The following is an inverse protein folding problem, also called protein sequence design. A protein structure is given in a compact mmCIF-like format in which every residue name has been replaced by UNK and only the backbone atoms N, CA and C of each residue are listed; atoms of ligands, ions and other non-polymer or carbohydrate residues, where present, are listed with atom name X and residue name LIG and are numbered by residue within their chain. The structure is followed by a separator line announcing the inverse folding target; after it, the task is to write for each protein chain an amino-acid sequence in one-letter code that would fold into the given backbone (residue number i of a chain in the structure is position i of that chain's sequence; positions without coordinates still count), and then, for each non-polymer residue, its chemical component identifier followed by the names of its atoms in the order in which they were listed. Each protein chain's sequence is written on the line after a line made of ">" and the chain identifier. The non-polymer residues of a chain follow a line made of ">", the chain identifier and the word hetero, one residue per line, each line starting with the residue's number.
data_IF_724773535143
#
_entry.id   IF_724773535143
#
_cell.length_a   1.000
_cell.length_b   1.000
_cell.length_c   1.000
_cell.angle_alpha   90.00
_cell.angle_beta   90.00
_cell.angle_gamma   90.00
#
_symmetry.space_group_name_H-M   'P 1'
#
loop_
_entity.id
_entity.type
_entity.pdbx_description
1 polymer ?
#
# COMPACT_ATOMS: atom_id res chain seq x y z
N UNK A 1 -5.00 -4.60 -21.84
CA UNK A 1 -5.95 -4.47 -20.34
C UNK A 1 -5.25 -4.31 -18.93
N UNK A 2 -5.32 -2.84 -18.00
CA UNK A 2 -4.34 -3.25 -17.08
C UNK A 2 -5.44 -3.27 -16.34
N UNK A 3 -4.82 -4.74 -15.01
CA UNK A 3 -5.60 -4.64 -13.61
C UNK A 3 -5.17 -3.94 -13.14
N UNK A 4 -6.17 -3.58 -11.73
CA UNK A 4 -5.67 -2.94 -10.84
C UNK A 4 -6.74 -3.63 -8.97
N UNK A 5 -5.73 -3.90 -8.65
CA UNK A 5 -6.49 -4.69 -7.13
C UNK A 5 -6.43 -3.59 -5.65
N UNK A 6 -7.19 -3.82 -4.95
CA UNK A 6 -7.30 -2.97 -3.62
C UNK A 6 -6.74 -3.79 -2.51
N UNK A 7 -6.48 -3.09 -1.96
CA UNK A 7 -5.76 -3.57 -0.34
C UNK A 7 -6.42 -3.07 0.48
N UNK A 8 -7.57 -2.62 -0.04
CA UNK A 8 -8.33 -1.78 1.00
C UNK A 8 -8.93 -2.96 2.12
N UNK A 9 -9.45 -3.00 3.52
CA UNK A 9 -9.75 -3.59 4.44
C UNK A 9 -11.17 -4.24 4.71
N UNK A 10 -12.03 -3.86 3.73
CA UNK A 10 -13.38 -4.21 3.66
C UNK A 10 -13.83 -5.98 4.20
N UNK A 11 -12.98 -6.43 3.76
CA UNK A 11 -13.41 -8.00 3.86
C UNK A 11 -12.39 -8.79 4.17
N UNK A 12 -10.96 -8.34 5.14
CA UNK A 12 -10.22 -8.36 5.58
C UNK A 12 -9.42 -7.66 6.24
N UNK A 13 -8.48 -8.35 7.62
CA UNK A 13 -7.62 -8.05 8.21
C UNK A 13 -6.33 -7.73 7.94
N UNK A 14 -5.18 -6.79 8.42
CA UNK A 14 -3.98 -7.11 8.67
C UNK A 14 -3.96 -7.10 7.27
N UNK A 15 -2.41 -8.28 7.44
CA UNK A 15 -1.60 -8.51 6.04
C UNK A 15 -2.76 -9.84 5.05
N UNK A 16 -3.98 -10.42 5.34
CA UNK A 16 -5.00 -10.75 4.42
C UNK A 16 -5.24 -9.87 3.55
N UNK A 17 -4.77 -8.19 3.51
CA UNK A 17 -5.07 -7.05 2.59
C UNK A 17 -3.93 -7.12 1.58
N UNK A 18 -2.80 -8.27 1.45
CA UNK A 18 -2.38 -8.27 0.48
C UNK A 18 -2.25 -9.93 -0.35
N UNK A 19 -3.30 -10.70 0.44
CA UNK A 19 -3.01 -11.76 -0.19
C UNK A 19 -3.25 -12.15 -1.85
N UNK A 20 -3.96 -11.08 -2.50
CA UNK A 20 -3.69 -11.08 -4.46
C UNK A 20 -2.72 -10.69 -4.81
N UNK A 21 -1.38 -9.78 -4.18
CA UNK A 21 -0.51 -9.69 -4.84
C UNK A 21 0.51 -10.70 -5.75
N UNK A 22 -0.10 -12.13 -5.05
CA UNK A 22 0.94 -13.24 -5.24
C UNK A 22 0.31 -13.01 -6.94
N UNK A 23 -0.86 -12.77 -7.12
CA UNK A 23 -1.52 -13.04 -8.34
C UNK A 23 -0.47 -12.01 -9.62
N UNK A 24 0.04 -10.87 -8.81
CA UNK A 24 0.80 -9.82 -9.84
C UNK A 24 -0.06 -9.16 -10.88
N UNK A 25 -1.15 -8.85 -10.19
CA UNK A 25 -1.60 -7.50 -11.15
C UNK A 25 -1.11 -6.20 -11.63
N UNK A 26 -1.08 -5.60 -12.56
CA UNK A 26 -0.48 -4.38 -12.72
C UNK A 26 -0.10 -3.59 -11.54
N UNK A 27 -1.35 -3.11 -11.15
CA UNK A 27 -1.53 -1.98 -9.81
C UNK A 27 -2.15 -2.32 -8.68
N UNK A 28 -1.84 -1.60 -7.69
CA UNK A 28 -2.59 -2.02 -6.30
C UNK A 28 -2.81 -0.74 -5.40
N UNK A 29 -3.83 -0.52 -5.12
CA UNK A 29 -3.89 0.63 -4.20
C UNK A 29 -3.10 0.86 -3.15
N UNK A 30 -2.75 1.64 -2.33
CA UNK A 30 -1.73 1.51 -1.56
C UNK A 30 -1.93 3.06 -0.46
N UNK A 31 -2.85 2.71 1.02
CA UNK A 31 -2.89 3.83 1.35
C UNK A 31 -2.04 3.75 2.43
N UNK A 32 -1.32 5.42 2.63
CA UNK A 32 0.20 5.40 3.16
C UNK A 32 -0.30 6.09 4.46
N UNK A 33 -1.36 5.75 5.57
CA UNK A 33 -1.28 6.36 7.12
C UNK A 33 -3.19 5.88 7.30
N UNK A 34 -3.67 6.06 8.03
CA UNK A 34 -4.61 5.43 8.81
C UNK A 34 -5.56 6.57 9.13
N UNK A 35 -6.77 6.49 8.97
CA UNK A 35 -8.27 7.96 8.22
C UNK A 35 -9.23 7.48 9.34
N UNK A 36 -10.01 8.55 9.51
CA UNK A 36 -11.22 8.29 10.64
C UNK A 36 -12.54 8.61 9.50
N UNK A 37 -12.66 7.96 8.86
CA UNK A 37 -14.09 7.98 8.07
C UNK A 37 -15.61 8.59 8.86
N UNK A 38 -16.28 8.72 8.84
CA UNK A 38 -17.60 8.86 10.03
C UNK A 38 -17.98 7.99 10.63
N UNK A 39 -18.05 6.62 9.90
CA UNK A 39 -18.38 5.75 10.82
C UNK A 39 -17.53 4.70 10.96
N UNK A 40 -16.36 5.15 10.81
CA UNK A 40 -14.72 4.19 11.24
C UNK A 40 -13.39 4.59 11.03
N UNK A 41 -13.06 4.03 11.82
CA UNK A 41 -11.26 4.22 11.32
C UNK A 41 -10.55 3.14 10.14
N UNK A 42 -10.05 3.95 9.08
CA UNK A 42 -9.67 2.78 8.07
C UNK A 42 -7.98 2.51 8.72
N UNK A 43 -7.63 1.64 8.95
CA UNK A 43 -6.27 1.09 9.57
C UNK A 43 -5.33 1.22 8.82
N UNK A 44 -4.10 2.22 8.82
CA UNK A 44 -3.08 1.48 7.69
C UNK A 44 -2.08 1.65 9.09
N UNK A 45 -1.37 0.92 9.53
CA UNK A 45 -0.39 1.10 10.59
C UNK A 45 0.74 1.17 9.81
N UNK A 46 2.03 1.69 10.12
CA UNK A 46 3.05 2.00 9.72
C UNK A 46 3.52 0.28 9.01
N UNK A 47 3.54 -0.66 9.99
CA UNK A 47 4.06 -1.96 9.26
C UNK A 47 3.26 -3.09 8.45
N UNK A 48 2.17 -2.65 8.65
CA UNK A 48 0.97 -3.29 7.31
C UNK A 48 1.30 -2.41 5.99
N UNK A 49 1.82 -0.76 6.10
CA UNK A 49 1.84 -0.22 4.92
C UNK A 49 3.61 -0.79 4.14
N UNK A 50 4.29 -0.97 5.19
CA UNK A 50 6.08 -0.95 4.56
C UNK A 50 5.67 -2.37 3.96
N UNK A 51 4.96 -3.36 4.87
CA UNK A 51 4.67 -4.79 3.87
C UNK A 51 4.23 -5.26 2.77
N UNK A 52 2.97 -4.28 2.72
CA UNK A 52 2.26 -4.13 1.28
C UNK A 52 2.86 -3.75 0.19
N UNK A 53 4.03 -2.66 0.93
CA UNK A 53 4.48 -2.30 -0.21
C UNK A 53 5.80 -3.04 -0.94
N UNK A 54 6.57 -3.58 -0.05
CA UNK A 54 7.53 -4.73 -0.10
C UNK A 54 7.03 -5.76 -1.06
N UNK A 55 5.45 -6.36 -0.84
CA UNK A 55 4.52 -7.19 -1.51
C UNK A 55 4.78 -6.70 -2.90
N UNK A 56 4.35 -5.27 -2.68
CA UNK A 56 4.10 -4.87 -3.97
C UNK A 56 5.76 -5.33 -5.07
N UNK A 57 6.64 -4.25 -4.80
CA UNK A 57 7.68 -4.29 -5.14
C UNK A 57 8.10 -6.23 -5.67
N UNK A 58 7.84 -7.15 -4.60
CA UNK A 58 8.59 -8.20 -5.21
C UNK A 58 7.39 -8.91 -6.12
N UNK A 59 6.74 -8.56 -6.37
CA UNK A 59 5.69 -9.10 -7.13
C UNK A 59 5.50 -8.51 -8.58
N UNK A 60 6.27 -7.04 -8.58
CA UNK A 60 5.90 -6.34 -9.87
C UNK A 60 4.70 -5.45 -9.97
N UNK A 61 4.15 -5.24 -8.68
CA UNK A 61 2.83 -4.61 -8.87
C UNK A 61 3.03 -3.41 -8.52
N UNK A 62 2.51 -2.37 -9.43
CA UNK A 62 2.89 -0.45 -8.93
C UNK A 62 1.60 -0.53 -8.17
N UNK A 63 2.24 0.80 -7.52
CA UNK A 63 1.55 1.06 -6.08
C UNK A 63 0.94 2.16 -6.70
N UNK A 64 -0.46 2.44 -6.46
CA UNK A 64 -1.70 3.36 -6.55
C UNK A 64 -1.65 4.38 -5.38
N UNK A 65 -0.57 5.06 -4.97
CA UNK A 65 -0.39 6.06 -3.71
C UNK A 65 -1.94 6.67 -3.00
N UNK A 66 -2.50 6.29 -2.08
CA UNK A 66 -3.50 7.37 -1.39
C UNK A 66 -3.32 7.88 -0.51
N UNK A 67 -3.54 9.35 -0.63
CA UNK A 67 -3.57 10.36 0.91
C UNK A 67 -4.83 10.50 1.17
N UNK A 68 -4.75 10.80 2.46
CA UNK A 68 -6.26 11.61 3.04
C UNK A 68 -5.85 12.76 4.12
N UNK A 69 -4.72 12.44 4.62
CA UNK A 69 -4.32 13.51 5.36
C UNK A 69 -3.03 14.12 5.03
N UNK A 70 -2.63 15.18 5.39
CA UNK A 70 -1.28 15.96 5.19
C UNK A 70 0.10 14.89 5.63
N UNK A 71 -0.50 14.00 6.75
CA UNK A 71 0.58 13.68 7.52
C UNK A 71 1.26 12.12 6.40
N UNK A 72 0.58 11.96 5.53
CA UNK A 72 0.25 10.75 4.51
C UNK A 72 1.61 11.61 3.21
N UNK A 73 1.15 12.62 2.83
CA UNK A 73 2.53 13.00 1.98
C UNK A 73 3.79 13.20 2.94
N UNK A 74 4.13 12.89 3.81
CA UNK A 74 5.46 12.50 4.35
C UNK A 74 5.83 10.90 4.56
N UNK A 75 4.74 10.43 4.70
CA UNK A 75 4.68 8.86 4.34
C UNK A 75 5.10 8.62 3.31
N UNK A 76 4.14 8.84 2.13
CA UNK A 76 3.97 8.40 0.84
C UNK A 76 5.64 9.09 0.80
N UNK A 77 6.47 10.43 0.36
CA UNK A 77 7.39 10.59 0.34
C UNK A 77 8.69 9.52 0.95
N UNK A 78 8.87 9.21 2.15
CA UNK A 78 9.57 8.50 3.05
C UNK A 78 9.14 7.00 2.39
N UNK A 79 8.49 6.92 1.98
CA UNK A 79 7.90 5.29 1.16
C UNK A 79 8.73 5.25 -0.19
N UNK A 80 8.80 6.38 -0.72
CA UNK A 80 9.28 6.72 -2.18
C UNK A 80 10.94 6.21 -2.18
N UNK A 81 11.73 6.66 -1.19
CA UNK A 81 12.92 6.74 -1.07
C UNK A 81 13.19 5.26 -0.48
N UNK A 82 12.27 4.83 0.62
CA UNK A 82 13.00 3.35 0.37
C UNK A 82 12.48 2.23 -0.23
N UNK A 83 11.72 2.85 -1.41
CA UNK A 83 11.07 2.48 -2.71
C UNK A 83 12.62 2.26 -3.74
N UNK A 84 12.93 3.41 -3.92
CA UNK A 84 14.12 3.48 -4.76
C UNK A 84 15.34 2.71 -4.24
N UNK A 85 15.70 2.86 -3.05
CA UNK A 85 16.71 2.05 -2.40
C UNK A 85 16.56 0.30 -3.03
N UNK A 86 15.41 0.22 -2.76
CA UNK A 86 15.82 -1.32 -3.02
C UNK A 86 15.27 -1.63 -4.27
N UNK A 87 14.86 -0.73 -5.02
CA UNK A 87 14.99 -0.74 -6.64
C UNK A 87 16.39 -0.71 -6.97
N UNK A 88 17.21 0.05 -6.49
CA UNK A 88 18.53 0.12 -7.18
C UNK A 88 19.69 -1.01 -6.42
N UNK A 89 18.78 -2.04 -5.10
CA UNK A 89 19.67 -2.78 -4.61
C UNK A 89 19.55 -4.08 -5.48
N UNK A 90 18.35 -4.12 -6.75
CA UNK A 90 18.55 -4.95 -7.12
C UNK A 90 19.00 -4.81 -8.83
#
# INVERSE_FOLDING_TARGET
>A
MIIQLSTGGRSGHGFDRGKMLSLRPDMASLTVGSNNFPTRVYENPPDLVDWLAEEMIKNSVKPEIEVFDLSHIHQAANLAKQCLAKLAAW
#
